data_IF_458845296580
#
_entry.id   IF_458845296580
#
_cell.length_a   1.000
_cell.length_b   1.000
_cell.length_c   1.000
_cell.angle_alpha   90.00
_cell.angle_beta   90.00
_cell.angle_gamma   90.00
#
_symmetry.space_group_name_H-M   'P 1'
#
loop_
_entity.id
_entity.type
_entity.pdbx_description
1 polymer ?
#
# COMPACT_ATOMS: atom_id res chain seq x y z
N UNK A 1 -15.76 0.67 15.72
CA UNK A 1 -15.16 0.43 15.21
C UNK A 1 -15.04 0.32 14.73
N UNK A 2 -15.04 -0.20 13.82
CA UNK A 2 -14.69 -0.25 13.26
C UNK A 2 -13.80 0.05 12.51
N UNK A 3 -14.07 0.57 12.22
CA UNK A 3 -12.73 1.33 11.74
C UNK A 3 -12.33 0.40 10.50
N UNK A 4 -12.95 -0.49 10.21
CA UNK A 4 -12.44 -0.92 9.07
C UNK A 4 -12.83 -0.30 7.76
N UNK A 5 -11.48 -0.09 7.06
CA UNK A 5 -11.32 0.49 5.66
C UNK A 5 -11.91 0.11 4.43
N UNK A 6 -12.47 0.38 4.04
CA UNK A 6 -12.67 -0.11 2.70
C UNK A 6 -11.75 0.36 1.28
N UNK A 7 -11.21 -0.72 1.25
CA UNK A 7 -9.98 -0.20 0.01
C UNK A 7 -10.41 -1.39 -1.06
N UNK A 8 -10.60 -0.60 -2.71
CA UNK A 8 -10.69 -0.72 -3.52
C UNK A 8 -9.45 -1.11 -4.73
N UNK A 9 -9.62 -2.21 -5.60
CA UNK A 9 -8.32 -2.15 -6.09
C UNK A 9 -8.85 -1.89 -7.47
N UNK A 10 -8.50 -0.32 -7.66
CA UNK A 10 -8.97 0.08 -9.68
C UNK A 10 -7.61 -0.55 -10.35
N UNK A 11 -8.04 -1.79 -10.80
CA UNK A 11 -7.14 -2.36 -11.59
C UNK A 11 -6.79 -1.77 -12.89
N UNK A 12 -7.95 -0.69 -13.58
CA UNK A 12 -7.73 0.28 -15.00
C UNK A 12 -6.47 1.22 -14.93
N UNK A 13 -6.77 2.04 -13.53
CA UNK A 13 -6.28 2.85 -12.99
C UNK A 13 -4.78 2.75 -12.43
N UNK A 14 -4.89 1.67 -12.23
CA UNK A 14 -3.38 1.22 -11.49
C UNK A 14 -3.47 1.39 -10.05
N UNK A 15 -4.39 1.60 -9.45
CA UNK A 15 -3.95 1.94 -7.92
C UNK A 15 -5.39 1.58 -7.23
N UNK A 16 -4.82 1.49 -5.78
CA UNK A 16 -5.40 0.86 -4.69
C UNK A 16 -5.98 2.23 -3.56
N UNK A 17 -7.50 2.18 -3.48
CA UNK A 17 -8.01 3.39 -2.87
C UNK A 17 -9.23 3.33 -1.92
N UNK A 18 -9.20 4.08 -1.03
CA UNK A 18 -10.20 4.50 -0.37
C UNK A 18 -10.82 6.13 0.14
N UNK A 19 -12.17 5.74 0.49
CA UNK A 19 -12.19 7.08 0.27
C UNK A 19 -12.95 7.33 2.01
N UNK A 20 -12.49 8.42 3.04
CA UNK A 20 -13.37 8.47 4.09
C UNK A 20 -13.30 9.80 4.15
N UNK A 21 -14.77 10.03 5.12
CA UNK A 21 -15.04 11.69 4.88
C UNK A 21 -15.50 12.52 3.52
N UNK A 22 -15.37 11.56 2.36
CA UNK A 22 -15.01 12.23 1.09
C UNK A 22 -13.87 12.60 0.40
N UNK A 23 -13.03 11.98 1.31
CA UNK A 23 -11.77 12.57 0.69
C UNK A 23 -10.97 11.06 0.63
N UNK A 24 -10.06 11.19 -0.86
CA UNK A 24 -9.76 10.20 -1.05
C UNK A 24 -8.09 9.89 -1.31
N UNK A 25 -7.65 8.58 -0.55
CA UNK A 25 -6.29 8.31 -0.27
C UNK A 25 -6.21 7.18 -1.30
N UNK A 26 -4.92 7.21 -1.96
CA UNK A 26 -4.38 6.19 -2.66
C UNK A 26 -3.44 5.50 -2.84
N UNK A 27 -3.02 4.74 -3.42
CA UNK A 27 -1.44 4.13 -3.41
C UNK A 27 -1.51 3.12 -5.45
N UNK A 28 -0.73 4.07 -6.05
CA UNK A 28 -0.62 3.78 -7.56
C UNK A 28 0.80 3.19 -7.29
N UNK A 29 0.35 2.70 -8.80
CA UNK A 29 1.41 1.55 -8.98
C UNK A 29 1.64 1.55 -10.57
N UNK A 30 2.59 0.95 -11.39
CA UNK A 30 3.17 1.07 -12.15
C UNK A 30 2.86 -0.54 -12.90
N UNK A 31 2.32 -1.10 -13.59
CA UNK A 31 2.68 -2.44 -14.00
C UNK A 31 3.95 -2.91 -15.37
N UNK A 32 5.01 -3.24 -14.89
CA UNK A 32 6.34 -3.31 -15.43
C UNK A 32 6.36 -4.43 -16.28
N UNK A 33 5.14 -5.94 -16.23
CA UNK A 33 5.51 -6.73 -16.96
C UNK A 33 5.85 -7.56 -16.27
N UNK A 34 6.04 -8.74 -16.52
CA UNK A 34 7.14 -9.89 -16.32
C UNK A 34 6.54 -10.25 -14.13
N UNK A 35 5.50 -9.97 -13.91
CA UNK A 35 4.62 -9.99 -12.64
C UNK A 35 5.64 -9.11 -11.94
N UNK A 36 5.84 -8.12 -12.38
CA UNK A 36 6.46 -6.98 -10.96
C UNK A 36 5.75 -5.96 -11.36
N UNK A 37 5.41 -4.87 -10.18
CA UNK A 37 4.52 -3.86 -10.02
C UNK A 37 5.72 -2.84 -9.04
N UNK A 38 5.51 -1.40 -9.82
CA UNK A 38 6.43 -0.43 -9.24
C UNK A 38 5.60 0.37 -8.76
N UNK A 39 5.50 0.53 -7.44
CA UNK A 39 4.49 1.55 -6.12
C UNK A 39 5.19 2.56 -6.23
N UNK A 40 4.83 3.78 -6.61
CA UNK A 40 5.61 4.49 -6.79
C UNK A 40 4.71 5.64 -6.39
N UNK A 41 3.57 6.28 -6.02
CA UNK A 41 3.18 7.14 -4.74
C UNK A 41 2.18 6.65 -4.06
N UNK A 42 2.30 7.47 -2.45
CA UNK A 42 1.21 6.83 -1.55
C UNK A 42 0.85 8.59 -1.80
N UNK A 43 -0.56 8.64 -1.66
CA UNK A 43 -1.30 10.24 -1.25
C UNK A 43 -2.21 9.95 -0.51
N UNK A 44 -2.63 10.72 0.61
CA UNK A 44 -3.22 10.66 2.40
C UNK A 44 -3.61 12.46 2.39
N UNK A 45 -4.65 12.40 1.81
CA UNK A 45 -5.04 14.25 2.45
C UNK A 45 -4.99 14.34 4.13
N UNK A 46 -4.39 15.63 4.30
CA UNK A 46 -3.89 15.79 5.41
C UNK A 46 -5.18 15.87 6.57
N UNK A 47 -6.24 15.66 6.10
CA UNK A 47 -7.13 16.13 6.85
C UNK A 47 -7.47 14.19 7.30
N UNK A 48 -7.09 13.20 6.70
CA UNK A 48 -7.03 12.23 7.19
C UNK A 48 -5.51 11.38 7.30
N UNK A 49 -4.70 11.98 8.29
CA UNK A 49 -3.53 12.02 8.35
C UNK A 49 -3.28 11.42 9.83
N UNK A 50 -2.68 10.57 10.33
CA UNK A 50 -2.44 9.90 11.48
C UNK A 50 -3.54 8.67 11.98
N UNK A 51 -4.18 8.39 10.86
CA UNK A 51 -5.10 6.97 11.22
C UNK A 51 -5.27 5.61 10.43
N UNK A 52 -3.72 5.94 10.37
CA UNK A 52 -3.00 4.64 9.36
C UNK A 52 -3.54 4.13 8.05
N UNK A 53 -3.74 5.17 7.56
CA UNK A 53 -4.59 4.72 6.41
C UNK A 53 -3.17 4.48 5.01
N UNK A 54 -2.41 5.10 5.29
CA UNK A 54 -1.25 4.79 4.39
C UNK A 54 -0.88 3.84 4.81
N UNK A 55 -0.84 2.76 5.95
CA UNK A 55 -0.41 1.93 6.17
C UNK A 55 -1.15 0.79 5.98
N UNK A 56 -2.46 0.80 5.89
CA UNK A 56 -3.82 -0.12 5.52
C UNK A 56 -3.43 0.22 3.88
N UNK A 57 -3.30 0.84 2.90
CA UNK A 57 -2.93 0.80 1.85
C UNK A 57 -1.55 0.11 1.01
N UNK A 58 -1.08 0.35 2.01
CA UNK A 58 0.41 -0.24 1.82
C UNK A 58 0.48 -1.62 1.94
N UNK A 59 -0.44 -2.50 3.21
CA UNK A 59 -0.70 -3.55 3.70
C UNK A 59 -1.75 -4.08 2.86
N UNK A 60 -2.42 -4.01 1.73
CA UNK A 60 -3.49 -4.19 1.19
C UNK A 60 -2.77 -4.13 -0.11
N UNK A 61 -2.31 -3.71 -0.61
CA UNK A 61 -0.92 -3.30 -1.99
C UNK A 61 0.02 -4.83 -1.72
N UNK A 62 0.47 -4.60 -0.81
CA UNK A 62 1.66 -6.13 -0.89
C UNK A 62 0.98 -7.47 -0.60
N UNK A 63 -0.02 -6.99 0.17
CA UNK A 63 -0.57 -8.46 0.31
C UNK A 63 -0.76 -9.20 -1.34
N UNK A 64 -1.67 -8.25 -2.17
CA UNK A 64 -2.15 -8.46 -3.01
C UNK A 64 -1.41 -8.87 -3.86
N UNK A 65 0.08 -8.39 -4.01
CA UNK A 65 1.05 -8.25 -4.97
C UNK A 65 1.74 -9.51 -4.71
N UNK A 66 2.18 -10.02 -3.31
CA UNK A 66 1.80 -11.78 -2.80
C UNK A 66 1.35 -12.53 -3.15
N UNK A 67 0.37 -12.42 -2.94
CA UNK A 67 -0.84 -13.42 -3.45
C UNK A 67 -1.17 -13.91 -5.12
N UNK A 68 -0.55 -12.29 -5.76
CA UNK A 68 -0.94 -12.94 -7.15
C UNK A 68 0.47 -13.21 -7.68
N UNK A 69 1.60 -12.93 -6.80
CA UNK A 69 3.05 -13.62 -7.53
C UNK A 69 3.82 -12.57 -7.92
N UNK A 70 2.97 -11.06 -7.77
CA UNK A 70 4.05 -10.25 -8.26
C UNK A 70 5.37 -9.81 -7.55
N UNK A 71 6.46 -9.39 -8.44
CA UNK A 71 7.44 -8.53 -7.50
C UNK A 71 6.98 -7.37 -7.02
N UNK A 72 7.87 -6.73 -6.01
CA UNK A 72 7.55 -5.01 -5.92
C UNK A 72 8.65 -4.03 -5.89
N UNK A 73 8.69 -3.16 -6.92
CA UNK A 73 9.49 -2.49 -6.77
C UNK A 73 8.60 -0.80 -6.12
N UNK A 74 9.51 -0.75 -4.80
CA UNK A 74 9.04 -0.13 -3.73
C UNK A 74 9.65 1.56 -4.12
N UNK A 75 9.54 1.79 -5.44
CA UNK A 75 9.79 3.47 -5.59
C UNK A 75 9.31 4.93 -4.75
N UNK A 76 7.90 4.16 -4.46
CA UNK A 76 7.60 5.52 -3.42
C UNK A 76 8.01 4.97 -1.59
N UNK A 77 8.96 6.28 -1.26
CA UNK A 77 9.79 6.16 0.13
C UNK A 77 8.89 5.67 1.51
N UNK A 78 7.54 5.55 1.17
CA UNK A 78 6.44 5.63 2.36
C UNK A 78 6.52 3.67 1.87
N UNK A 79 6.13 3.24 1.13
CA UNK A 79 5.91 1.70 0.85
C UNK A 79 7.44 1.18 1.35
N UNK A 80 8.82 1.45 0.73
CA UNK A 80 9.96 0.97 1.20
C UNK A 80 10.15 0.87 2.83
N UNK A 81 9.83 2.00 3.55
CA UNK A 81 9.85 2.15 4.96
C UNK A 81 8.91 1.50 5.52
N UNK A 82 7.64 1.46 4.77
CA UNK A 82 6.85 0.26 5.09
C UNK A 82 7.69 -1.25 5.37
N UNK A 83 7.97 -1.45 4.08
CA UNK A 83 8.48 -2.58 4.05
C UNK A 83 9.66 -3.29 5.18
N UNK A 84 10.92 -1.99 5.16
CA UNK A 84 11.62 -1.94 6.04
C UNK A 84 11.24 -2.32 7.49
N UNK A 85 10.30 -1.94 7.76
CA UNK A 85 9.51 -1.97 9.39
C UNK A 85 8.86 -3.24 9.64
N UNK A 86 8.38 -3.62 8.06
CA UNK A 86 7.48 -5.25 8.60
C UNK A 86 8.79 -6.15 9.23
N UNK A 87 9.34 -6.46 7.59
CA UNK A 87 10.99 -7.14 7.90
C UNK A 87 11.88 -6.54 9.41
N UNK A 88 11.96 -5.49 9.33
CA UNK A 88 12.41 -5.71 10.76
C UNK A 88 11.95 -6.21 11.86
N UNK A 89 10.00 -6.17 12.13
CA UNK A 89 9.93 -6.58 13.30
C UNK A 89 9.82 -8.45 12.88
N UNK A 90 9.64 -9.23 11.60
CA UNK A 90 9.47 -10.14 11.68
C UNK A 90 11.28 -10.74 12.37
N UNK A 91 12.41 -9.95 11.74
CA UNK A 91 13.79 -10.07 11.33
C UNK A 91 13.69 -10.47 13.19
N UNK A 92 13.68 -9.52 13.82
CA UNK A 92 13.89 -9.24 15.08
C UNK A 92 13.46 -10.25 15.81
N UNK A 93 12.55 -10.76 15.94
CA UNK A 93 11.85 -11.93 16.11
C UNK A 93 12.47 -12.85 16.00
N UNK A 94 12.82 -13.11 14.92
CA UNK A 94 13.39 -14.21 14.21
C UNK A 94 14.27 -14.87 14.51
N UNK A 95 15.05 -13.71 15.36
CA UNK A 95 16.68 -13.75 15.62
C UNK A 95 16.89 -14.46 17.39
#
# INVERSE_FOLDING_TARGET
>A
MSDKLTIRHDRAGHQFETTVDGQRAYLAYVDLGKQTLDMYRTFVPDALRGQGIAAALAQHALDYAKREGYAVIPSCSYVEGYIERKNRQVGGEGS
#
